data_IF_487035007371
#
_entry.id   IF_487035007371
#
_cell.length_a   1.000
_cell.length_b   1.000
_cell.length_c   1.000
_cell.angle_alpha   90.00
_cell.angle_beta   90.00
_cell.angle_gamma   90.00
#
_symmetry.space_group_name_H-M   'P 1'
#
loop_
_entity.id
_entity.type
_entity.pdbx_description
1 polymer ?
2 non-polymer ?
3 water ?
#
# COMPACT_ATOMS: atom_id res chain seq x y z
N UNK A 11 10.35 -18.81 -7.78
CA UNK A 11 11.46 -18.57 -6.86
C UNK A 11 12.78 -19.10 -7.40
N UNK A 12 13.74 -18.20 -7.61
CA UNK A 12 15.11 -18.57 -7.89
C UNK A 12 15.83 -18.75 -6.55
N UNK A 13 16.66 -19.79 -6.45
CA UNK A 13 17.47 -20.01 -5.28
C UNK A 13 18.80 -19.28 -5.46
N UNK A 14 19.17 -18.46 -4.48
CA UNK A 14 20.36 -17.63 -4.54
C UNK A 14 21.40 -18.19 -3.59
N UNK A 15 22.66 -18.25 -4.04
CA UNK A 15 23.69 -18.75 -3.14
C UNK A 15 24.11 -17.67 -2.15
N UNK A 16 24.33 -18.02 -0.88
CA UNK A 16 24.70 -16.99 0.12
C UNK A 16 25.93 -16.17 -0.23
N UNK A 17 26.87 -16.72 -1.00
CA UNK A 17 28.05 -15.94 -1.38
C UNK A 17 27.70 -14.75 -2.27
N UNK A 18 26.51 -14.72 -2.86
CA UNK A 18 26.09 -13.62 -3.70
C UNK A 18 25.41 -12.48 -2.94
N UNK A 19 25.23 -12.62 -1.63
CA UNK A 19 24.47 -11.66 -0.83
C UNK A 19 25.36 -11.08 0.26
N UNK A 20 25.27 -9.76 0.43
CA UNK A 20 25.96 -9.06 1.51
C UNK A 20 24.95 -8.17 2.22
N UNK A 21 24.72 -8.44 3.50
CA UNK A 21 23.85 -7.59 4.30
C UNK A 21 24.65 -6.39 4.81
N UNK A 22 24.05 -5.19 4.70
CA UNK A 22 24.77 -3.96 5.03
C UNK A 22 24.19 -3.23 6.23
N UNK A 23 22.89 -2.94 6.23
CA UNK A 23 22.27 -2.14 7.27
C UNK A 23 20.93 -2.76 7.65
N UNK A 24 20.63 -2.76 8.94
CA UNK A 24 19.29 -3.13 9.39
C UNK A 24 18.31 -2.02 9.04
N UNK A 25 17.18 -2.38 8.45
CA UNK A 25 16.15 -1.42 8.06
C UNK A 25 14.78 -1.76 8.63
N UNK A 26 14.64 -2.88 9.34
CA UNK A 26 13.35 -3.25 9.89
C UNK A 26 13.44 -4.57 10.62
N UNK A 27 12.28 -5.05 11.05
CA UNK A 27 12.18 -6.27 11.83
C UNK A 27 11.30 -7.29 11.13
N UNK A 28 11.71 -8.54 11.22
CA UNK A 28 10.94 -9.66 10.65
C UNK A 28 10.22 -10.42 11.75
N UNK A 29 9.45 -11.41 11.41
CA UNK A 29 8.70 -12.17 12.43
C UNK A 29 9.68 -12.97 13.30
N UNK A 30 10.73 -13.48 12.70
CA UNK A 30 11.76 -14.19 13.49
C UNK A 30 13.10 -13.97 12.79
N UNK A 31 13.49 -12.74 12.76
CA UNK A 31 14.72 -12.29 12.11
C UNK A 31 14.68 -10.80 11.88
N UNK A 32 15.58 -10.31 11.07
CA UNK A 32 15.75 -8.91 10.76
C UNK A 32 15.57 -8.65 9.26
N UNK A 33 15.33 -7.39 8.91
CA UNK A 33 15.22 -6.96 7.52
C UNK A 33 16.38 -6.01 7.23
N UNK A 34 17.12 -6.30 6.17
CA UNK A 34 18.35 -5.58 5.84
C UNK A 34 18.26 -4.97 4.45
N UNK A 35 19.04 -3.91 4.26
CA UNK A 35 19.44 -3.47 2.93
C UNK A 35 20.80 -4.08 2.61
N UNK A 36 20.98 -4.50 1.38
CA UNK A 36 22.22 -5.12 0.97
C UNK A 36 22.45 -5.06 -0.53
N UNK A 37 23.38 -5.89 -0.99
CA UNK A 37 23.77 -5.95 -2.39
C UNK A 37 23.74 -7.40 -2.88
N UNK A 38 23.32 -7.59 -4.13
CA UNK A 38 23.20 -8.91 -4.75
C UNK A 38 24.03 -8.93 -6.03
N UNK A 39 24.90 -9.93 -6.12
CA UNK A 39 25.84 -10.06 -7.25
C UNK A 39 25.20 -10.85 -8.41
N UNK A 45 27.45 -6.36 -12.29
CA UNK A 45 27.66 -5.41 -11.20
C UNK A 45 26.59 -5.59 -10.12
N UNK A 46 26.97 -5.27 -8.88
CA UNK A 46 26.08 -5.42 -7.74
C UNK A 46 24.76 -4.68 -7.97
N UNK A 47 23.73 -5.16 -7.29
CA UNK A 47 22.38 -4.62 -7.38
C UNK A 47 21.84 -4.47 -5.96
N UNK A 48 21.27 -3.32 -5.59
CA UNK A 48 20.75 -3.17 -4.23
C UNK A 48 19.51 -4.03 -4.03
N UNK A 49 19.41 -4.62 -2.84
CA UNK A 49 18.30 -5.52 -2.51
C UNK A 49 17.87 -5.31 -1.07
N UNK A 50 16.63 -5.69 -0.78
CA UNK A 50 16.17 -5.81 0.59
C UNK A 50 16.11 -7.29 0.95
N UNK A 51 16.44 -7.60 2.20
CA UNK A 51 16.69 -8.97 2.63
C UNK A 51 15.98 -9.21 3.96
N UNK A 52 15.05 -10.16 3.98
CA UNK A 52 14.40 -10.58 5.23
C UNK A 52 14.92 -11.97 5.60
N UNK A 53 15.39 -12.12 6.84
CA UNK A 53 16.00 -13.37 7.29
C UNK A 53 15.09 -14.11 8.27
N UNK A 54 15.31 -15.42 8.35
CA UNK A 54 14.67 -16.30 9.34
C UNK A 54 15.78 -16.92 10.16
N UNK A 55 15.88 -16.52 11.42
CA UNK A 55 17.02 -16.79 12.30
C UNK A 55 16.84 -18.10 13.04
N UNK A 56 17.97 -18.65 13.50
CA UNK A 56 18.01 -19.94 14.20
C UNK A 56 17.02 -19.97 15.35
N UNK A 57 16.31 -21.08 15.47
CA UNK A 57 15.29 -21.26 16.48
C UNK A 57 13.88 -21.12 15.96
N UNK A 58 13.70 -20.75 14.69
CA UNK A 58 12.35 -20.54 14.17
C UNK A 58 11.52 -21.79 14.32
N UNK A 59 10.22 -21.58 14.50
CA UNK A 59 9.28 -22.66 14.70
C UNK A 59 8.86 -23.24 13.35
N UNK A 60 8.19 -24.38 13.41
CA UNK A 60 7.63 -24.98 12.20
C UNK A 60 6.68 -24.02 11.51
N UNK A 61 5.76 -23.40 12.28
CA UNK A 61 4.80 -22.48 11.68
C UNK A 61 5.50 -21.31 10.99
N UNK A 62 6.53 -20.76 11.64
CA UNK A 62 7.25 -19.64 11.05
C UNK A 62 7.94 -20.03 9.74
N UNK A 63 8.53 -21.24 9.70
CA UNK A 63 9.12 -21.72 8.45
C UNK A 63 8.08 -21.89 7.36
N UNK A 64 6.91 -22.42 7.71
CA UNK A 64 5.84 -22.59 6.73
C UNK A 64 5.39 -21.23 6.20
N UNK A 65 5.19 -20.26 7.10
CA UNK A 65 4.77 -18.92 6.66
C UNK A 65 5.86 -18.23 5.84
N UNK A 66 7.12 -18.40 6.25
CA UNK A 66 8.23 -17.72 5.58
C UNK A 66 8.43 -18.25 4.17
N UNK A 67 8.53 -19.56 4.01
CA UNK A 67 8.68 -20.12 2.65
C UNK A 67 7.39 -19.97 1.85
N UNK A 68 6.24 -19.98 2.51
CA UNK A 68 4.99 -19.70 1.81
C UNK A 68 4.96 -18.30 1.25
N UNK A 69 5.42 -17.33 2.04
CA UNK A 69 5.54 -15.96 1.55
C UNK A 69 6.44 -15.90 0.32
N UNK A 70 7.59 -16.55 0.40
CA UNK A 70 8.48 -16.57 -0.76
C UNK A 70 7.79 -17.15 -1.97
N UNK A 71 7.03 -18.23 -1.78
CA UNK A 71 6.38 -18.87 -2.92
C UNK A 71 5.33 -18.00 -3.57
N UNK A 72 4.52 -17.31 -2.77
CA UNK A 72 3.50 -16.42 -3.33
C UNK A 72 4.14 -15.26 -4.07
N UNK A 73 5.21 -14.69 -3.53
CA UNK A 73 5.86 -13.56 -4.18
C UNK A 73 6.50 -13.98 -5.50
N UNK A 74 7.12 -15.16 -5.55
CA UNK A 74 7.65 -15.65 -6.81
C UNK A 74 6.60 -15.84 -7.88
N UNK A 75 5.38 -16.09 -7.49
CA UNK A 75 4.26 -16.27 -8.43
C UNK A 75 3.80 -14.92 -9.02
N UNK A 76 4.02 -13.81 -8.37
CA UNK A 76 3.55 -12.52 -8.87
C UNK A 76 4.57 -11.93 -9.83
N UNK A 77 4.09 -11.49 -11.01
CA UNK A 77 4.94 -10.83 -12.01
C UNK A 77 4.12 -9.66 -12.56
N UNK A 78 4.22 -8.51 -11.91
CA UNK A 78 3.42 -7.33 -12.32
C UNK A 78 4.20 -6.05 -12.05
N UNK A 79 4.01 -5.07 -12.89
CA UNK A 79 4.66 -3.76 -12.79
C UNK A 79 4.46 -3.09 -11.42
N UNK A 80 3.31 -3.32 -10.77
CA UNK A 80 2.96 -2.63 -9.53
C UNK A 80 2.96 -3.55 -8.31
N UNK A 81 3.71 -4.65 -8.36
CA UNK A 81 3.90 -5.57 -7.24
C UNK A 81 5.41 -5.71 -7.02
N UNK A 82 5.84 -5.61 -5.75
CA UNK A 82 7.26 -5.79 -5.44
C UNK A 82 7.80 -7.07 -6.07
N UNK A 83 8.98 -6.99 -6.66
CA UNK A 83 9.60 -8.14 -7.36
C UNK A 83 10.53 -8.96 -6.46
N UNK A 84 10.34 -10.26 -6.46
CA UNK A 84 11.21 -11.17 -5.73
C UNK A 84 12.46 -11.46 -6.56
N UNK A 85 13.65 -11.18 -6.00
CA UNK A 85 14.89 -11.58 -6.68
C UNK A 85 15.16 -13.06 -6.47
N UNK A 86 14.99 -13.54 -5.24
CA UNK A 86 15.20 -14.95 -5.00
C UNK A 86 15.07 -15.27 -3.52
N UNK A 87 15.34 -16.53 -3.21
CA UNK A 87 15.24 -17.03 -1.85
C UNK A 87 16.52 -17.80 -1.54
N UNK A 88 16.87 -17.83 -0.26
CA UNK A 88 17.86 -18.76 0.26
C UNK A 88 17.12 -19.71 1.19
N UNK A 89 16.95 -20.95 0.76
CA UNK A 89 16.32 -21.97 1.57
C UNK A 89 17.25 -23.14 1.90
N UNK A 90 18.33 -23.34 1.14
CA UNK A 90 19.23 -24.47 1.33
C UNK A 90 20.30 -24.22 2.38
N UNK A 91 20.42 -23.00 2.90
CA UNK A 91 21.42 -22.66 3.90
C UNK A 91 20.76 -21.82 4.97
N UNK A 92 21.42 -21.72 6.12
CA UNK A 92 20.92 -20.94 7.25
C UNK A 92 21.84 -19.74 7.48
N UNK A 93 21.26 -18.56 7.78
CA UNK A 93 19.82 -18.33 7.90
C UNK A 93 19.13 -18.26 6.54
N UNK A 94 17.86 -18.60 6.51
CA UNK A 94 17.08 -18.48 5.28
C UNK A 94 16.75 -17.02 5.00
N UNK A 95 16.54 -16.69 3.72
CA UNK A 95 16.39 -15.29 3.32
C UNK A 95 15.38 -15.14 2.18
N UNK A 96 14.62 -14.04 2.23
CA UNK A 96 13.79 -13.56 1.11
C UNK A 96 14.42 -12.28 0.59
N UNK A 97 14.66 -12.21 -0.71
CA UNK A 97 15.43 -11.11 -1.30
C UNK A 97 14.61 -10.45 -2.40
N UNK A 98 14.37 -9.14 -2.27
CA UNK A 98 13.60 -8.39 -3.24
C UNK A 98 14.42 -7.24 -3.81
N UNK A 99 13.91 -6.65 -4.88
CA UNK A 99 14.43 -5.36 -5.34
C UNK A 99 14.36 -4.34 -4.21
N UNK A 100 15.16 -3.28 -4.33
CA UNK A 100 15.22 -2.21 -3.34
C UNK A 100 14.75 -0.90 -3.97
N UNK A 101 14.07 -0.09 -3.16
CA UNK A 101 13.56 1.22 -3.64
C UNK A 101 14.15 2.34 -2.75
N UNK A 102 15.10 3.10 -3.26
CA UNK A 102 15.71 4.16 -2.46
C UNK A 102 14.71 5.23 -2.03
N UNK A 103 13.57 5.38 -2.71
CA UNK A 103 12.56 6.33 -2.24
C UNK A 103 11.72 5.81 -1.07
N UNK A 104 11.80 4.51 -0.75
CA UNK A 104 11.16 4.01 0.46
C UNK A 104 9.64 3.88 0.40
N UNK A 105 9.03 3.85 1.58
CA UNK A 105 7.58 3.65 1.69
C UNK A 105 6.83 4.93 1.34
N UNK A 106 5.65 4.75 0.74
CA UNK A 106 4.91 5.86 0.16
C UNK A 106 4.42 6.84 1.22
N UNK A 107 4.05 6.36 2.42
CA UNK A 107 3.53 7.30 3.43
C UNK A 107 4.59 8.31 3.84
N UNK A 108 5.77 7.83 4.20
CA UNK A 108 6.88 8.70 4.59
C UNK A 108 7.34 9.56 3.42
N UNK A 109 7.37 8.98 2.22
CA UNK A 109 7.75 9.70 1.01
C UNK A 109 6.88 10.94 0.80
N UNK A 110 5.56 10.75 0.82
CA UNK A 110 4.66 11.89 0.62
C UNK A 110 4.79 12.94 1.72
N UNK A 111 4.91 12.50 2.97
CA UNK A 111 5.02 13.44 4.10
C UNK A 111 6.28 14.29 4.00
N UNK A 112 7.35 13.76 3.39
CA UNK A 112 8.62 14.46 3.27
C UNK A 112 8.69 15.28 1.99
N UNK A 113 7.64 15.27 1.17
CA UNK A 113 7.62 15.94 -0.13
C UNK A 113 6.30 16.65 -0.32
N UNK A 114 5.79 17.24 0.78
CA UNK A 114 4.47 17.84 0.80
C UNK A 114 4.32 18.89 -0.28
N UNK A 115 3.32 18.73 -1.13
CA UNK A 115 3.00 19.71 -2.15
C UNK A 115 3.91 19.71 -3.35
N UNK A 116 4.77 18.71 -3.52
CA UNK A 116 5.79 18.79 -4.57
C UNK A 116 5.37 18.18 -5.91
N UNK A 117 4.19 17.55 -6.00
CA UNK A 117 3.80 16.84 -7.22
C UNK A 117 2.55 17.46 -7.85
N UNK A 118 2.35 17.18 -9.13
CA UNK A 118 1.13 17.60 -9.78
C UNK A 118 -0.01 16.63 -9.45
N UNK A 119 -1.24 17.13 -9.58
CA UNK A 119 -2.42 16.26 -9.48
C UNK A 119 -2.30 15.05 -10.39
N UNK A 120 -1.81 15.25 -11.62
CA UNK A 120 -1.68 14.12 -12.54
C UNK A 120 -0.67 13.09 -12.04
N UNK A 121 0.44 13.54 -11.44
CA UNK A 121 1.39 12.61 -10.84
C UNK A 121 0.75 11.81 -9.72
N UNK A 122 -0.01 12.49 -8.85
CA UNK A 122 -0.65 11.79 -7.72
C UNK A 122 -1.65 10.76 -8.22
N UNK A 123 -2.49 11.15 -9.20
CA UNK A 123 -3.48 10.21 -9.73
C UNK A 123 -2.79 9.04 -10.43
N UNK A 124 -1.65 9.29 -11.09
CA UNK A 124 -0.91 8.20 -11.70
C UNK A 124 -0.40 7.20 -10.68
N UNK A 125 -0.02 7.65 -9.52
CA UNK A 125 0.41 6.73 -8.44
C UNK A 125 -0.80 5.86 -8.06
N UNK A 126 -1.96 6.45 -7.94
CA UNK A 126 -3.17 5.69 -7.58
C UNK A 126 -3.54 4.68 -8.67
N UNK A 127 -3.36 5.04 -9.95
CA UNK A 127 -3.67 4.08 -11.00
C UNK A 127 -2.74 2.87 -10.92
N UNK A 128 -1.46 3.10 -10.62
CA UNK A 128 -0.53 2.00 -10.50
C UNK A 128 -0.86 1.10 -9.32
N UNK A 129 -1.19 1.69 -8.18
CA UNK A 129 -1.59 0.89 -7.01
C UNK A 129 -2.83 0.06 -7.34
N UNK A 130 -3.80 0.68 -8.02
CA UNK A 130 -5.02 -0.04 -8.38
C UNK A 130 -4.74 -1.19 -9.32
N UNK A 131 -3.82 -1.00 -10.27
CA UNK A 131 -3.48 -2.07 -11.21
C UNK A 131 -2.82 -3.23 -10.49
N UNK A 132 -1.95 -2.95 -9.53
CA UNK A 132 -1.39 -4.04 -8.73
C UNK A 132 -2.44 -4.77 -7.91
N UNK A 133 -3.40 -4.03 -7.35
CA UNK A 133 -4.45 -4.64 -6.56
C UNK A 133 -5.41 -5.44 -7.43
N UNK A 134 -5.71 -4.95 -8.64
CA UNK A 134 -6.54 -5.74 -9.54
C UNK A 134 -5.88 -7.07 -9.85
N UNK A 135 -4.56 -7.05 -10.06
CA UNK A 135 -3.80 -8.27 -10.30
C UNK A 135 -3.90 -9.22 -9.11
N UNK A 136 -3.63 -8.73 -7.89
CA UNK A 136 -3.72 -9.58 -6.70
C UNK A 136 -5.11 -10.19 -6.54
N UNK A 137 -6.16 -9.37 -6.67
CA UNK A 137 -7.52 -9.87 -6.52
C UNK A 137 -7.85 -10.92 -7.59
N UNK A 138 -7.39 -10.71 -8.82
CA UNK A 138 -7.61 -11.67 -9.90
C UNK A 138 -6.91 -12.99 -9.60
N UNK A 139 -5.72 -12.92 -9.00
CA UNK A 139 -4.95 -14.10 -8.59
C UNK A 139 -5.51 -14.73 -7.32
N UNK A 140 -6.63 -14.22 -6.81
CA UNK A 140 -7.27 -14.71 -5.59
C UNK A 140 -6.38 -14.54 -4.36
N UNK A 141 -5.66 -13.42 -4.31
CA UNK A 141 -4.84 -13.04 -3.15
C UNK A 141 -5.50 -11.85 -2.49
N UNK A 142 -5.91 -12.02 -1.23
CA UNK A 142 -6.46 -10.92 -0.44
C UNK A 142 -5.34 -10.33 0.39
N UNK A 143 -5.14 -9.03 0.29
CA UNK A 143 -3.98 -8.39 0.90
C UNK A 143 -4.14 -8.27 2.41
N UNK A 144 -5.26 -7.68 2.86
CA UNK A 144 -5.65 -7.51 4.26
C UNK A 144 -4.96 -6.35 4.99
N UNK A 145 -3.90 -5.78 4.42
CA UNK A 145 -3.18 -4.69 5.10
C UNK A 145 -2.76 -3.62 4.10
N UNK A 146 -3.64 -3.27 3.17
CA UNK A 146 -3.31 -2.25 2.18
C UNK A 146 -3.35 -0.88 2.84
N UNK A 147 -2.22 -0.17 2.78
CA UNK A 147 -2.05 1.16 3.35
C UNK A 147 -0.80 1.73 2.70
N UNK A 148 -0.66 3.05 2.75
CA UNK A 148 0.50 3.66 2.10
C UNK A 148 1.82 3.18 2.69
N UNK A 149 1.82 2.81 3.98
CA UNK A 149 3.03 2.28 4.62
C UNK A 149 3.52 0.99 3.95
N UNK A 150 2.64 0.28 3.25
CA UNK A 150 2.99 -0.98 2.61
C UNK A 150 3.18 -0.84 1.10
N UNK A 151 3.44 0.36 0.63
CA UNK A 151 3.66 0.63 -0.79
C UNK A 151 5.02 1.27 -0.95
N UNK A 152 5.84 0.73 -1.86
CA UNK A 152 7.18 1.25 -2.13
C UNK A 152 7.17 2.07 -3.43
N UNK A 153 8.05 3.07 -3.49
CA UNK A 153 8.13 3.99 -4.62
C UNK A 153 9.52 3.90 -5.23
N UNK A 154 9.59 3.66 -6.54
CA UNK A 154 10.88 3.62 -7.21
C UNK A 154 11.24 5.01 -7.80
N UNK A 155 12.39 5.07 -8.47
CA UNK A 155 12.90 6.32 -9.01
C UNK A 155 12.15 6.80 -10.26
N UNK A 156 11.20 6.01 -10.76
CA UNK A 156 10.29 6.45 -11.80
C UNK A 156 8.92 6.85 -11.24
N UNK A 157 8.80 6.98 -9.92
CA UNK A 157 7.54 7.26 -9.23
C UNK A 157 6.54 6.10 -9.32
N UNK A 158 7.00 4.91 -9.73
CA UNK A 158 6.12 3.76 -9.81
C UNK A 158 5.93 3.17 -8.42
N UNK A 159 4.67 2.95 -8.06
CA UNK A 159 4.31 2.38 -6.76
C UNK A 159 4.16 0.87 -6.88
N UNK A 160 4.72 0.15 -5.93
CA UNK A 160 4.73 -1.30 -5.91
C UNK A 160 4.08 -1.75 -4.61
N UNK A 161 2.95 -2.46 -4.72
CA UNK A 161 2.32 -3.02 -3.54
C UNK A 161 3.22 -4.07 -2.90
N UNK A 162 3.30 -4.02 -1.57
CA UNK A 162 4.18 -4.85 -0.76
C UNK A 162 3.42 -5.19 0.51
N UNK A 163 4.05 -5.97 1.40
CA UNK A 163 3.46 -6.22 2.73
C UNK A 163 4.60 -6.45 3.71
N UNK A 164 4.81 -5.50 4.61
CA UNK A 164 5.89 -5.62 5.58
C UNK A 164 5.43 -6.22 6.89
N UNK A 165 4.21 -6.74 6.96
CA UNK A 165 3.63 -7.16 8.22
C UNK A 165 3.07 -5.97 9.00
N UNK A 166 2.43 -6.29 10.12
CA UNK A 166 1.84 -5.25 10.95
C UNK A 166 2.93 -4.35 11.53
N UNK A 167 2.63 -3.06 11.63
CA UNK A 167 3.60 -2.04 12.04
C UNK A 167 4.29 -2.35 13.36
N UNK A 183 2.08 -5.97 17.26
CA UNK A 183 1.65 -5.50 15.96
C UNK A 183 0.37 -4.68 16.00
N UNK A 184 0.45 -3.45 15.51
CA UNK A 184 -0.70 -2.55 15.53
C UNK A 184 -1.73 -2.99 14.49
N UNK A 185 -2.97 -3.18 14.94
CA UNK A 185 -4.06 -3.52 14.03
C UNK A 185 -4.52 -2.25 13.33
N UNK A 186 -4.67 -2.27 11.95
CA UNK A 186 -4.95 -1.03 11.21
C UNK A 186 -6.44 -0.74 11.07
N UNK A 187 -7.10 -0.51 12.21
CA UNK A 187 -8.54 -0.25 12.24
C UNK A 187 -8.94 0.76 11.17
N UNK A 188 -8.24 1.89 11.10
CA UNK A 188 -8.74 2.96 10.24
C UNK A 188 -8.51 2.73 8.75
N UNK A 189 -7.82 1.64 8.37
CA UNK A 189 -7.72 1.22 6.97
C UNK A 189 -8.66 0.07 6.61
N UNK A 190 -9.37 -0.51 7.58
CA UNK A 190 -10.04 -1.79 7.43
C UNK A 190 -11.55 -1.62 7.27
N UNK A 191 -12.15 -2.42 6.37
CA UNK A 191 -13.58 -2.33 6.11
C UNK A 191 -14.39 -2.81 7.32
N UNK A 192 -15.60 -2.28 7.51
CA UNK A 192 -16.41 -2.68 8.68
C UNK A 192 -16.61 -4.19 8.84
N UNK A 193 -16.87 -4.92 7.75
CA UNK A 193 -17.11 -6.35 7.87
C UNK A 193 -15.85 -7.11 8.28
N UNK A 194 -14.68 -6.61 7.89
CA UNK A 194 -13.43 -7.26 8.28
C UNK A 194 -13.13 -7.02 9.75
N UNK A 195 -13.41 -5.80 10.24
CA UNK A 195 -13.28 -5.53 11.67
C UNK A 195 -14.31 -6.35 12.45
N UNK A 196 -15.57 -6.31 12.01
CA UNK A 196 -16.67 -6.84 12.82
C UNK A 196 -16.64 -8.35 12.93
N UNK A 197 -16.41 -9.05 11.80
CA UNK A 197 -16.53 -10.50 11.80
C UNK A 197 -15.46 -11.20 10.97
N UNK A 198 -14.35 -10.52 10.71
CA UNK A 198 -13.14 -11.09 10.12
C UNK A 198 -13.35 -11.51 8.68
N UNK A 199 -14.25 -10.83 7.97
CA UNK A 199 -14.51 -11.11 6.57
C UNK A 199 -13.57 -10.25 5.71
N UNK A 200 -12.42 -10.83 5.36
CA UNK A 200 -11.41 -10.18 4.53
C UNK A 200 -11.52 -10.72 3.11
N UNK A 201 -11.83 -9.84 2.16
CA UNK A 201 -11.96 -10.19 0.75
C UNK A 201 -11.36 -9.06 -0.09
N UNK A 202 -11.37 -9.25 -1.43
CA UNK A 202 -10.96 -8.17 -2.31
C UNK A 202 -11.79 -6.92 -2.08
N UNK A 203 -13.04 -7.08 -1.62
CA UNK A 203 -13.90 -5.94 -1.41
C UNK A 203 -13.55 -5.17 -0.14
N UNK A 204 -13.04 -5.86 0.88
CA UNK A 204 -12.47 -5.11 1.99
C UNK A 204 -11.16 -4.44 1.58
N UNK A 205 -10.39 -5.06 0.69
CA UNK A 205 -9.23 -4.38 0.13
C UNK A 205 -9.62 -3.11 -0.64
N UNK A 206 -10.79 -3.11 -1.30
CA UNK A 206 -11.26 -1.91 -2.00
C UNK A 206 -11.51 -0.78 -1.00
N UNK A 207 -12.09 -1.08 0.16
CA UNK A 207 -12.22 -0.06 1.20
C UNK A 207 -10.85 0.52 1.57
N UNK A 208 -9.88 -0.36 1.84
CA UNK A 208 -8.53 0.08 2.15
C UNK A 208 -7.96 0.96 1.03
N UNK A 209 -8.23 0.59 -0.22
CA UNK A 209 -7.73 1.39 -1.35
C UNK A 209 -8.30 2.80 -1.32
N UNK A 210 -9.59 2.95 -0.97
CA UNK A 210 -10.15 4.28 -0.80
C UNK A 210 -9.40 5.08 0.25
N UNK A 211 -9.04 4.45 1.38
CA UNK A 211 -8.21 5.15 2.37
C UNK A 211 -6.85 5.54 1.77
N UNK A 212 -6.22 4.63 1.01
CA UNK A 212 -4.95 4.97 0.36
C UNK A 212 -5.12 6.16 -0.61
N UNK A 213 -6.22 6.20 -1.35
CA UNK A 213 -6.49 7.36 -2.21
C UNK A 213 -6.46 8.65 -1.39
N UNK A 214 -7.07 8.62 -0.21
CA UNK A 214 -7.09 9.81 0.64
C UNK A 214 -5.69 10.11 1.18
N UNK A 215 -4.93 9.07 1.55
CA UNK A 215 -3.55 9.27 1.97
C UNK A 215 -2.72 9.95 0.88
N UNK A 216 -2.83 9.48 -0.37
CA UNK A 216 -2.05 10.06 -1.45
C UNK A 216 -2.44 11.52 -1.67
N UNK A 217 -3.75 11.80 -1.78
CA UNK A 217 -4.20 13.15 -2.14
C UNK A 217 -3.94 14.17 -1.03
N UNK A 218 -3.73 13.72 0.21
CA UNK A 218 -3.38 14.60 1.33
C UNK A 218 -1.89 14.65 1.62
N UNK A 219 -1.04 13.99 0.82
CA UNK A 219 0.39 13.90 1.13
C UNK A 219 0.65 13.23 2.47
N UNK A 220 -0.05 12.13 2.73
CA UNK A 220 0.26 11.34 3.90
C UNK A 220 -0.38 11.77 5.21
N UNK A 221 -1.51 12.45 5.16
CA UNK A 221 -2.17 12.77 6.42
C UNK A 221 -2.67 11.51 7.10
N UNK A 222 -2.82 11.60 8.42
CA UNK A 222 -3.31 10.46 9.19
C UNK A 222 -4.83 10.36 9.03
N UNK A 223 -5.36 9.25 8.53
CA UNK A 223 -6.81 9.13 8.36
C UNK A 223 -7.54 9.37 9.69
N UNK A 224 -8.56 10.23 9.64
CA UNK A 224 -9.42 10.56 10.78
C UNK A 224 -8.71 11.39 11.85
N UNK A 225 -7.48 11.86 11.55
CA UNK A 225 -6.69 12.67 12.46
C UNK A 225 -6.60 12.05 13.84
N UNK A 226 -6.98 12.80 14.88
CA UNK A 226 -6.74 12.35 16.25
C UNK A 226 -7.83 11.45 16.81
N UNK A 227 -8.86 11.10 16.03
CA UNK A 227 -9.89 10.20 16.55
C UNK A 227 -9.27 8.88 16.97
N UNK A 228 -9.75 8.33 18.08
CA UNK A 228 -9.31 7.01 18.52
C UNK A 228 -9.93 5.93 17.63
N UNK A 229 -9.43 4.71 17.77
CA UNK A 229 -9.96 3.60 16.98
C UNK A 229 -11.45 3.40 17.21
N UNK A 230 -11.90 3.50 18.47
CA UNK A 230 -13.32 3.35 18.74
C UNK A 230 -14.13 4.50 18.16
N UNK A 231 -13.60 5.73 18.24
CA UNK A 231 -14.30 6.86 17.64
C UNK A 231 -14.40 6.73 16.12
N UNK A 232 -13.38 6.18 15.47
CA UNK A 232 -13.44 5.97 14.02
C UNK A 232 -14.53 4.98 13.66
N UNK A 233 -14.59 3.86 14.37
CA UNK A 233 -15.62 2.87 14.08
C UNK A 233 -17.01 3.44 14.32
N UNK A 234 -17.19 4.20 15.41
CA UNK A 234 -18.47 4.81 15.70
C UNK A 234 -18.88 5.80 14.61
N UNK A 235 -17.95 6.64 14.17
CA UNK A 235 -18.26 7.60 13.12
C UNK A 235 -18.68 6.90 11.83
N UNK A 236 -17.95 5.85 11.45
CA UNK A 236 -18.27 5.10 10.23
C UNK A 236 -19.66 4.47 10.35
N UNK A 237 -19.96 3.88 11.51
CA UNK A 237 -21.26 3.26 11.68
C UNK A 237 -22.39 4.29 11.69
N UNK A 238 -22.11 5.50 12.17
CA UNK A 238 -23.08 6.58 12.16
C UNK A 238 -23.24 7.23 10.79
N UNK A 239 -22.43 6.84 9.80
CA UNK A 239 -22.56 7.34 8.44
C UNK A 239 -21.56 8.41 8.03
N UNK A 240 -20.70 8.86 8.93
CA UNK A 240 -19.68 9.85 8.57
C UNK A 240 -18.60 9.21 7.71
N UNK A 241 -17.98 10.03 6.86
CA UNK A 241 -16.86 9.63 6.01
C UNK A 241 -15.82 10.74 5.97
N UNK A 242 -14.59 10.38 5.62
CA UNK A 242 -13.52 11.38 5.52
C UNK A 242 -13.94 12.49 4.56
N UNK A 243 -13.65 13.75 4.87
CA UNK A 243 -13.99 14.86 3.97
C UNK A 243 -12.98 14.94 2.83
N UNK A 244 -13.28 15.78 1.85
CA UNK A 244 -12.38 15.84 0.70
C UNK A 244 -11.04 16.43 1.11
N UNK A 245 -9.94 15.90 0.57
CA UNK A 245 -8.66 16.60 0.65
C UNK A 245 -8.72 17.95 -0.05
N UNK A 246 -7.77 18.82 0.31
CA UNK A 246 -7.63 20.08 -0.40
C UNK A 246 -7.12 19.83 -1.81
N UNK A 247 -7.59 20.64 -2.76
CA UNK A 247 -7.13 20.59 -4.15
C UNK A 247 -7.39 19.23 -4.80
N UNK A 248 -8.54 18.62 -4.50
CA UNK A 248 -8.78 17.24 -4.94
C UNK A 248 -9.76 17.22 -6.09
N UNK A 249 -9.44 16.57 -7.21
CA UNK A 249 -10.42 16.47 -8.31
C UNK A 249 -11.72 15.84 -7.82
N UNK A 250 -12.83 16.42 -8.29
CA UNK A 250 -14.16 15.91 -7.93
C UNK A 250 -14.30 14.42 -8.25
N UNK A 251 -13.80 13.99 -9.42
CA UNK A 251 -13.94 12.59 -9.79
C UNK A 251 -13.20 11.67 -8.83
N UNK A 252 -12.06 12.13 -8.31
CA UNK A 252 -11.26 11.33 -7.40
C UNK A 252 -11.95 11.20 -6.04
N UNK A 253 -12.53 12.28 -5.53
CA UNK A 253 -13.26 12.15 -4.27
C UNK A 253 -14.49 11.26 -4.43
N UNK A 254 -15.22 11.43 -5.54
CA UNK A 254 -16.36 10.55 -5.80
C UNK A 254 -15.96 9.09 -5.78
N UNK A 255 -14.81 8.75 -6.38
CA UNK A 255 -14.38 7.36 -6.43
C UNK A 255 -14.02 6.84 -5.04
N UNK A 256 -13.27 7.61 -4.25
CA UNK A 256 -12.93 7.11 -2.92
C UNK A 256 -14.18 6.94 -2.06
N UNK A 257 -15.17 7.83 -2.21
CA UNK A 257 -16.40 7.70 -1.43
C UNK A 257 -17.15 6.40 -1.74
N UNK A 258 -17.15 5.98 -3.02
CA UNK A 258 -17.81 4.73 -3.37
C UNK A 258 -17.04 3.50 -2.88
N UNK A 259 -15.72 3.63 -2.65
CA UNK A 259 -14.97 2.56 -2.01
C UNK A 259 -15.40 2.35 -0.56
N UNK A 260 -16.03 3.35 0.05
CA UNK A 260 -16.42 3.32 1.45
C UNK A 260 -17.91 3.04 1.65
N UNK A 261 -18.56 2.38 0.71
CA UNK A 261 -19.93 1.98 0.94
C UNK A 261 -20.01 0.91 2.02
N UNK A 262 -20.93 1.10 2.97
CA UNK A 262 -21.10 0.12 4.02
C UNK A 262 -21.40 -1.26 3.45
N UNK A 263 -22.29 -1.35 2.45
CA UNK A 263 -22.67 -2.62 1.84
C UNK A 263 -21.56 -3.05 0.88
N UNK A 264 -20.90 -4.16 1.23
CA UNK A 264 -19.75 -4.66 0.48
C UNK A 264 -20.04 -4.82 -1.01
N UNK A 265 -21.23 -5.34 -1.35
CA UNK A 265 -21.57 -5.62 -2.74
C UNK A 265 -21.65 -4.37 -3.58
N UNK A 266 -21.85 -3.21 -2.96
CA UNK A 266 -22.03 -1.94 -3.70
C UNK A 266 -20.68 -1.26 -4.03
N UNK A 267 -19.56 -1.73 -3.49
CA UNK A 267 -18.30 -1.10 -3.79
C UNK A 267 -17.85 -1.43 -5.22
N UNK A 268 -17.11 -0.54 -5.87
CA UNK A 268 -16.51 -0.90 -7.16
C UNK A 268 -15.58 -2.08 -6.99
N UNK A 269 -15.44 -2.86 -8.05
CA UNK A 269 -14.37 -3.85 -8.10
C UNK A 269 -13.09 -3.16 -8.55
N UNK A 270 -11.94 -3.82 -8.34
CA UNK A 270 -10.68 -3.21 -8.77
C UNK A 270 -10.65 -2.95 -10.28
N UNK A 271 -11.31 -3.79 -11.08
CA UNK A 271 -11.39 -3.53 -12.52
C UNK A 271 -12.06 -2.19 -12.80
N UNK A 272 -13.13 -1.88 -12.06
CA UNK A 272 -13.80 -0.59 -12.23
C UNK A 272 -12.87 0.56 -11.87
N UNK A 273 -12.14 0.42 -10.76
CA UNK A 273 -11.25 1.47 -10.27
C UNK A 273 -10.15 1.75 -11.29
N UNK A 274 -9.53 0.69 -11.82
CA UNK A 274 -8.45 0.85 -12.80
C UNK A 274 -8.99 1.55 -14.05
N UNK A 275 -10.14 1.10 -14.53
CA UNK A 275 -10.75 1.67 -15.73
C UNK A 275 -11.00 3.17 -15.55
N UNK A 276 -11.61 3.57 -14.43
CA UNK A 276 -11.91 4.97 -14.18
C UNK A 276 -10.64 5.80 -14.11
N UNK A 277 -9.65 5.35 -13.34
CA UNK A 277 -8.40 6.11 -13.20
C UNK A 277 -7.68 6.23 -14.54
N UNK A 278 -7.66 5.15 -15.32
CA UNK A 278 -7.03 5.22 -16.62
C UNK A 278 -7.70 6.26 -17.53
N UNK A 279 -9.04 6.30 -17.51
CA UNK A 279 -9.78 7.23 -18.36
C UNK A 279 -9.58 8.67 -17.91
N UNK A 280 -9.52 8.90 -16.60
CA UNK A 280 -9.26 10.25 -16.10
C UNK A 280 -7.88 10.74 -16.51
N UNK A 281 -6.88 9.87 -16.42
CA UNK A 281 -5.51 10.25 -16.80
C UNK A 281 -5.42 10.54 -18.29
N UNK A 282 -6.11 9.75 -19.10
CA UNK A 282 -6.01 9.90 -20.54
C UNK A 282 -6.78 11.09 -21.08
N UNK A 283 -7.74 11.61 -20.31
CA UNK A 283 -8.44 12.86 -20.61
C UNK A 283 -8.20 13.80 -19.43
N UNK A 284 -6.98 14.33 -19.31
CA UNK A 284 -6.58 14.97 -18.04
C UNK A 284 -7.36 16.23 -17.69
N UNK A 285 -8.00 16.90 -18.66
CA UNK A 285 -8.88 18.00 -18.29
C UNK A 285 -9.96 17.58 -17.30
N UNK A 286 -10.30 16.28 -17.28
CA UNK A 286 -11.31 15.77 -16.36
C UNK A 286 -10.93 15.97 -14.90
N UNK A 287 -9.64 16.12 -14.62
CA UNK A 287 -9.15 16.27 -13.25
C UNK A 287 -9.15 17.72 -12.77
N UNK A 288 -9.45 18.67 -13.66
CA UNK A 288 -9.38 20.08 -13.28
C UNK A 288 -10.59 20.55 -12.49
N UNK A 289 -11.71 19.85 -12.57
CA UNK A 289 -12.88 20.16 -11.75
C UNK A 289 -12.64 19.64 -10.34
N UNK A 290 -12.58 20.55 -9.36
CA UNK A 290 -12.22 20.19 -7.99
C UNK A 290 -13.45 20.10 -7.10
N UNK A 291 -13.41 19.18 -6.15
CA UNK A 291 -14.43 19.14 -5.12
C UNK A 291 -14.23 20.30 -4.16
N UNK A 292 -15.35 20.81 -3.63
CA UNK A 292 -15.30 21.88 -2.63
C UNK A 292 -14.59 21.35 -1.39
N UNK A 293 -13.68 22.15 -0.84
CA UNK A 293 -13.02 21.80 0.42
C UNK A 293 -13.70 22.55 1.56
N UNK A 294 -14.07 21.82 2.62
CA UNK A 294 -14.74 22.41 3.78
C UNK A 294 -13.70 23.00 4.73
N UNK A 295 -13.61 24.32 4.83
CA UNK A 295 -12.58 24.91 5.71
C UNK A 295 -12.97 24.76 7.17
N UNK A 296 -11.98 24.38 7.99
CA UNK A 296 -12.16 24.41 9.43
C UNK A 296 -12.06 25.82 9.97
N UNK A 297 -11.13 26.59 9.41
CA UNK A 297 -10.78 27.90 9.92
C UNK A 297 -11.30 28.96 8.97
N UNK A 298 -11.92 29.99 9.52
CA UNK A 298 -12.31 31.16 8.77
C UNK A 298 -11.29 32.26 9.04
N UNK A 299 -10.71 32.80 7.97
CA UNK A 299 -9.83 33.97 8.06
C UNK A 299 -10.49 35.06 7.23
N UNK A 300 -10.85 36.13 7.92
CA UNK A 300 -11.53 37.29 7.30
C UNK A 300 -10.54 38.44 7.12
N UNK A 301 -10.49 39.01 5.93
CA UNK A 301 -9.59 40.11 5.63
C UNK A 301 -10.27 41.05 4.66
N UNK A 302 -9.83 42.32 4.55
CA UNK A 302 -10.41 43.24 3.57
C UNK A 302 -9.69 43.21 2.23
X LIG B 1 2.08 -7.48 -1.49
X LIG B 1 2.39 -8.58 -1.84
X LIG B 1 1.34 -9.11 -2.23
X LIG B 1 3.13 -8.48 -2.77
X LIG B 1 3.02 -9.27 -0.76
X LIG B 1 4.35 -9.01 -0.37
X LIG B 1 2.30 -10.21 -0.04
X LIG B 1 2.90 -10.87 1.03
X LIG B 1 4.20 -10.58 1.41
X LIG B 1 4.97 -9.64 0.72
X LIG B 1 6.26 -9.45 1.09
X LIG B 1 6.92 -8.28 0.96
X LIG B 1 6.38 -7.31 0.47
X LIG B 1 8.30 -8.25 1.24
X LIG B 1 9.07 -7.14 0.84
X LIG B 1 9.00 -9.30 1.83
X LIG B 1 10.37 -9.24 2.02
X LIG B 1 11.10 -8.13 1.64
X LIG B 1 12.48 -8.14 1.86
X LIG B 1 10.45 -7.02 1.05
X LIG B 1 11.17 -5.94 0.61
X LIG B 1 11.36 -4.78 1.30
X LIG B 1 11.04 -4.79 2.55
X LIG B 1 11.87 -3.66 0.74
X LIG B 1 12.31 -3.24 -0.44
X LIG B 1 12.69 -1.95 -0.31
X LIG B 1 12.57 -1.60 0.64
X LIG B 1 12.96 -0.15 0.93
X LIG B 1 12.05 -2.55 1.46
X LIG B 1 11.70 -2.58 2.73
X LIG B 1 11.20 -3.69 3.28
X LIG B 1 10.85 -3.76 4.58
X LIG B 1 10.36 -4.93 5.09
X LIG B 1 10.03 -4.97 6.38
X LIG B 1 10.19 -3.86 7.17
X LIG B 1 10.67 -2.70 6.66
X LIG B 1 11.03 -2.65 5.36
#
# INVERSE_FOLDING_TARGET
>A
GDPNQAVLKFTTEIHPSCVTRQKVIGAGEFGEVYKGMLKTSSGKKEVPVAIKTLKAGYTEKQRVDFLGEAGIMGQFSHHNIIRLEGVISKYKPMMIITEYMENGALDKFLREKDGEFSVLQLVGMLRGIAAGMKYLANMNYVHRDLAARNILVNSNLVCKVSDFGLSRVLEDDPEATYTTSGGKIPIRWTAPEAISYRKFTSASDVWSFGIVMWEVMTYGERPYWELSNHEVMKAINDGFRLPTPMDCPSAIYQLMMQCWQQERARRPKFADIVSILDKLIRAPDSLKTLADFDPRVSIRLPSTSG
>B hetero
1 G0E FAQ CAP FAR FAS CAN CAL CAO CAM CAK CAJ NAH CAG OAI CAA CAB CAC CAE CAF CAT CAD NAU C4 N3 C5 CBB NBC NBD CBK C6 N1 C2 CBE CBF NBH CBJ NBI CBG
#
